data_IF_861369906476
#
_entry.id   IF_861369906476
#
_cell.length_a   1.000
_cell.length_b   1.000
_cell.length_c   1.000
_cell.angle_alpha   90.00
_cell.angle_beta   90.00
_cell.angle_gamma   90.00
#
_symmetry.space_group_name_H-M   'P 1'
#
loop_
_entity.id
_entity.type
_entity.pdbx_description
1 polymer ?
#
# COMPACT_ATOMS: atom_id res chain seq x y z
N UNK A 1 36.81 -11.00 11.61
CA UNK A 1 36.60 -11.13 9.66
C UNK A 1 37.59 -9.74 9.09
N UNK A 2 37.80 -10.70 7.69
CA UNK A 2 38.50 -9.27 7.04
C UNK A 2 37.46 -8.36 6.67
N UNK A 3 37.66 -7.15 5.66
CA UNK A 3 36.91 -6.40 5.31
C UNK A 3 36.05 -7.05 3.94
N UNK A 4 37.21 -8.13 3.73
CA UNK A 4 36.33 -8.44 2.45
C UNK A 4 35.40 -9.67 2.43
N UNK A 5 35.42 -10.08 4.01
CA UNK A 5 33.91 -11.08 4.31
C UNK A 5 33.24 -10.19 4.51
N UNK A 6 33.30 -9.26 4.90
CA UNK A 6 32.45 -8.20 6.17
C UNK A 6 31.34 -7.39 4.15
N UNK A 7 32.22 -7.21 3.57
CA UNK A 7 31.48 -7.12 2.27
C UNK A 7 31.07 -8.08 1.50
N UNK A 8 31.25 -9.28 1.17
CA UNK A 8 31.04 -10.18 0.66
C UNK A 8 28.99 -10.87 1.46
N UNK A 9 29.68 -10.62 3.11
CA UNK A 9 28.64 -10.90 3.77
C UNK A 9 27.33 -9.27 3.94
N UNK A 10 27.42 -8.30 3.42
CA UNK A 10 27.08 -6.88 3.31
C UNK A 10 25.97 -7.99 1.96
N UNK A 11 27.06 -7.68 0.63
CA UNK A 11 26.10 -8.07 -0.60
C UNK A 11 25.29 -9.00 -0.61
N UNK A 12 25.23 -9.91 0.21
CA UNK A 12 24.24 -11.48 0.45
C UNK A 12 23.08 -11.03 0.87
N UNK A 13 23.32 -9.83 1.96
CA UNK A 13 22.35 -9.40 2.91
C UNK A 13 21.39 -8.73 2.09
N UNK A 14 22.22 -7.69 1.24
CA UNK A 14 21.32 -6.64 0.49
C UNK A 14 20.46 -7.72 -0.60
N UNK A 15 21.30 -8.31 -1.26
CA UNK A 15 20.50 -9.07 -2.14
C UNK A 15 19.18 -10.02 -1.60
N UNK A 16 19.18 -10.35 -0.80
CA UNK A 16 18.20 -10.80 -0.23
C UNK A 16 17.06 -10.06 0.57
N UNK A 17 17.26 -8.83 1.09
CA UNK A 17 16.35 -7.45 1.23
C UNK A 17 16.00 -7.32 -0.17
N UNK A 18 16.71 -6.83 -0.88
CA UNK A 18 16.01 -6.29 -2.65
C UNK A 18 14.96 -7.98 -3.21
N UNK A 19 15.51 -8.74 -2.99
CA UNK A 19 14.34 -10.00 -3.34
C UNK A 19 12.85 -10.12 -2.46
N UNK A 20 13.19 -9.46 -0.88
CA UNK A 20 11.98 -9.42 -0.20
C UNK A 20 11.08 -8.05 -0.69
N UNK A 21 11.67 -6.90 -0.73
CA UNK A 21 11.36 -5.76 -1.27
C UNK A 21 10.45 -6.22 -2.65
N UNK A 22 10.85 -6.94 -3.70
CA UNK A 22 10.34 -6.85 -4.84
C UNK A 22 8.77 -7.79 -4.43
N UNK A 23 8.95 -8.87 -3.74
CA UNK A 23 7.93 -9.48 -3.20
C UNK A 23 6.87 -9.37 -2.53
N UNK A 24 7.12 -8.22 -1.83
CA UNK A 24 6.26 -7.07 -1.31
C UNK A 24 5.30 -6.19 -1.68
N UNK A 25 6.16 -5.75 -3.18
CA UNK A 25 5.87 -4.55 -4.04
C UNK A 25 4.95 -5.64 -4.86
N UNK A 26 4.99 -7.19 -5.24
CA UNK A 26 4.25 -7.65 -6.29
C UNK A 26 3.22 -7.83 -5.29
N UNK A 27 2.75 -8.46 -4.13
CA UNK A 27 1.83 -8.72 -3.34
C UNK A 27 1.14 -7.37 -2.91
N UNK A 28 2.05 -6.25 -3.08
CA UNK A 28 0.92 -5.52 -2.80
C UNK A 28 0.71 -4.47 -4.13
N UNK A 29 0.81 -4.69 -4.69
CA UNK A 29 0.29 -4.83 -6.73
C UNK A 29 -0.94 -5.35 -6.58
N UNK A 30 -0.63 -6.57 -6.54
CA UNK A 30 -1.82 -7.45 -6.42
C UNK A 30 -3.14 -7.46 -5.70
N UNK A 31 -2.67 -7.19 -4.41
CA UNK A 31 -4.04 -6.05 -3.21
C UNK A 31 -4.53 -5.13 -3.60
N UNK A 32 -3.58 -4.25 -4.76
CA UNK A 32 -4.11 -2.97 -4.97
C UNK A 32 -5.13 -3.70 -6.05
N UNK A 33 -4.87 -4.16 -6.98
CA UNK A 33 -5.71 -4.69 -8.24
C UNK A 33 -7.31 -5.28 -7.69
N UNK A 34 -7.21 -6.20 -6.75
CA UNK A 34 -8.34 -7.00 -6.31
C UNK A 34 -9.04 -5.52 -5.79
N UNK A 35 -8.72 -5.19 -4.60
CA UNK A 35 -9.40 -4.19 -3.76
C UNK A 35 -10.43 -3.05 -5.11
N UNK A 36 -9.48 -2.74 -5.44
CA UNK A 36 -9.58 -1.81 -6.90
C UNK A 36 -10.90 -2.16 -7.81
N UNK A 37 -10.79 -3.35 -7.90
CA UNK A 37 -12.10 -4.27 -8.63
C UNK A 37 -13.24 -4.76 -7.65
N UNK A 38 -12.66 -4.74 -6.48
CA UNK A 38 -14.42 -5.21 -6.18
C UNK A 38 -14.58 -4.09 -5.87
N UNK A 39 -13.95 -2.86 -5.01
CA UNK A 39 -15.05 -1.24 -5.74
C UNK A 39 -15.23 -1.09 -6.58
N UNK A 40 -14.96 -1.51 -7.46
CA UNK A 40 -15.44 -0.97 -9.30
C UNK A 40 -16.78 -1.55 -9.16
N UNK A 41 -16.86 -3.10 -8.85
CA UNK A 41 -18.26 -3.72 -9.13
C UNK A 41 -19.16 -3.26 -8.26
N UNK A 42 -18.88 -2.62 -7.16
CA UNK A 42 -19.89 -2.52 -5.81
C UNK A 42 -21.08 -1.11 -6.86
N UNK A 43 -22.08 -1.08 -6.37
CA UNK A 43 -23.00 0.17 -6.83
C UNK A 43 -22.72 1.19 -5.74
N UNK A 44 -23.20 2.61 -6.72
CA UNK A 44 -22.45 3.86 -5.99
C UNK A 44 -22.41 4.10 -4.73
N UNK A 45 -23.74 3.85 -4.46
CA UNK A 45 -23.87 3.90 -2.67
C UNK A 45 -23.10 2.64 -2.11
N UNK A 46 -22.87 2.05 -2.12
CA UNK A 46 -22.27 0.43 -1.50
C UNK A 46 -20.66 1.20 -1.28
N UNK A 47 -20.13 1.19 -2.78
CA UNK A 47 -18.74 1.88 -2.97
C UNK A 47 -18.48 3.41 -1.96
N UNK A 48 -19.46 4.15 -2.13
CA UNK A 48 -19.37 5.40 -1.33
C UNK A 48 -19.34 5.91 -0.13
N UNK A 49 -20.15 4.26 0.45
CA UNK A 49 -20.09 4.61 2.04
C UNK A 49 -19.16 3.35 2.46
N UNK A 50 -18.41 2.39 1.66
CA UNK A 50 -16.55 2.12 1.89
C UNK A 50 -15.80 2.81 1.99
N UNK A 51 -15.81 3.55 1.03
CA UNK A 51 -14.80 4.61 0.83
C UNK A 51 -14.35 5.36 2.73
N UNK A 52 -16.22 5.90 2.65
CA UNK A 52 -16.15 6.97 3.86
C UNK A 52 -15.68 5.74 5.61
N UNK A 53 -16.03 4.56 5.19
CA UNK A 53 -15.11 3.78 6.11
C UNK A 53 -14.15 3.90 6.67
N UNK A 54 -13.82 3.22 5.38
CA UNK A 54 -11.64 3.67 5.02
C UNK A 54 -11.26 4.85 5.82
N UNK A 55 -11.90 5.86 5.42
CA UNK A 55 -11.22 7.49 5.40
C UNK A 55 -11.50 7.67 7.13
N UNK A 56 -12.64 6.96 7.88
CA UNK A 56 -12.77 7.13 9.25
C UNK A 56 -11.85 6.18 10.09
N UNK A 57 -11.68 5.07 9.35
CA UNK A 57 -10.70 3.82 10.35
C UNK A 57 -9.10 4.54 10.39
N UNK A 58 -9.00 5.08 8.78
CA UNK A 58 -8.10 5.94 9.01
C UNK A 58 -7.40 7.43 10.06
N UNK A 59 -8.81 7.57 10.39
CA UNK A 59 -8.42 8.76 11.10
C UNK A 59 -8.66 8.21 12.46
N UNK A 60 -9.28 7.49 12.89
CA UNK A 60 -9.24 6.97 14.03
C UNK A 60 -7.67 6.04 14.91
N UNK A 61 -7.59 5.36 13.67
CA UNK A 61 -6.10 4.67 13.39
C UNK A 61 -4.82 5.67 13.66
N UNK A 62 -5.13 6.74 13.04
CA UNK A 62 -3.83 7.75 13.30
C UNK A 62 -4.12 8.36 14.33
N UNK A 63 -5.50 8.82 15.09
CA UNK A 63 -5.74 9.40 16.66
C UNK A 63 -4.88 8.61 17.56
N UNK A 64 -4.94 7.25 16.85
CA UNK A 64 -3.93 6.26 18.62
C UNK A 64 -2.80 5.72 18.14
N UNK A 65 -2.31 6.14 16.82
CA UNK A 65 -1.12 5.66 16.54
C UNK A 65 0.54 6.51 17.53
N UNK A 66 1.37 6.11 17.61
CA UNK A 66 2.17 6.55 18.16
C UNK A 66 3.25 7.27 17.14
N UNK A 67 4.15 8.01 17.14
CA UNK A 67 4.97 8.82 16.01
C UNK A 67 5.42 7.84 14.84
N UNK A 68 5.91 6.87 15.05
CA UNK A 68 6.56 5.67 13.92
C UNK A 68 5.10 4.78 13.23
N UNK A 69 4.19 4.67 13.84
CA UNK A 69 2.69 3.82 13.23
C UNK A 69 2.31 5.61 12.42
N UNK A 70 2.46 6.32 12.68
CA UNK A 70 1.10 7.56 12.20
C UNK A 70 2.09 7.40 10.60
N UNK A 71 3.79 7.27 11.03
CA UNK A 71 4.44 7.46 9.30
C UNK A 71 3.72 6.68 8.28
N UNK A 72 3.60 5.12 8.87
CA UNK A 72 2.91 3.87 8.15
C UNK A 72 1.64 4.42 7.64
N UNK A 73 1.03 5.19 8.34
CA UNK A 73 -0.42 5.44 8.09
C UNK A 73 -0.64 6.26 7.57
N UNK A 74 0.01 7.59 7.23
CA UNK A 74 0.03 8.53 6.72
C UNK A 74 0.73 7.56 4.77
N UNK A 75 1.73 6.70 4.55
CA UNK A 75 2.23 5.69 3.38
C UNK A 75 0.94 5.18 2.77
N UNK A 76 0.36 4.76 3.76
CA UNK A 76 -0.63 3.72 3.58
C UNK A 76 -1.82 4.98 2.99
N UNK A 77 -2.33 6.07 3.17
CA UNK A 77 -3.01 7.11 2.53
C UNK A 77 -3.11 7.22 1.10
N UNK A 78 -1.19 7.59 0.83
CA UNK A 78 -1.29 8.02 -1.13
C UNK A 78 -2.04 6.71 -1.70
N UNK A 79 -1.45 5.10 -1.41
CA UNK A 79 -2.24 4.13 -1.83
C UNK A 79 -3.62 3.98 -2.08
N UNK A 80 -4.69 4.11 -0.73
CA UNK A 80 -5.85 4.06 -0.72
C UNK A 80 -6.48 5.24 -1.49
N UNK A 81 -5.91 5.99 -1.67
CA UNK A 81 -6.46 7.44 -2.32
C UNK A 81 -6.27 7.42 -4.04
N UNK A 82 -5.26 6.26 -4.58
CA UNK A 82 -5.19 5.74 -5.97
C UNK A 82 -6.33 4.93 -6.27
N UNK A 83 -6.31 3.97 -4.93
CA UNK A 83 -7.46 3.01 -5.15
C UNK A 83 -8.77 3.12 -5.44
N UNK A 84 -9.24 4.66 -4.29
CA UNK A 84 -10.47 5.05 -4.72
C UNK A 84 -10.66 5.74 -5.50
N UNK A 85 -9.81 6.99 -6.43
CA UNK A 85 -9.87 7.62 -7.59
C UNK A 85 -10.26 6.84 -8.38
N UNK A 86 -9.34 5.59 -8.77
CA UNK A 86 -9.73 4.15 -9.89
C UNK A 86 -11.19 4.00 -9.92
N UNK A 87 -11.82 3.39 -8.53
CA UNK A 87 -12.75 2.75 -8.31
C UNK A 87 -14.08 3.77 -8.61
N UNK A 88 -13.61 4.94 -8.52
CA UNK A 88 -14.42 5.94 -8.96
C UNK A 88 -14.59 5.72 -10.30
N UNK A 89 -14.15 5.99 -10.75
CA UNK A 89 -13.76 5.83 -12.22
C UNK A 89 -12.81 6.85 -13.03
N UNK A 90 -12.35 8.04 -11.92
CA UNK A 90 -11.20 9.18 -12.51
C UNK A 90 -10.12 8.80 -12.38
N UNK A 91 -9.26 7.48 -12.46
CA UNK A 91 -8.60 7.18 -12.59
C UNK A 91 -8.12 6.15 -14.15
N UNK A 92 -7.99 6.92 -15.57
CA UNK A 92 -8.18 6.63 -16.26
C UNK A 92 -9.07 5.59 -17.39
N UNK A 93 -9.60 5.60 -18.08
CA UNK A 93 -9.61 5.14 -19.51
C UNK A 93 -8.80 5.43 -20.57
N UNK A 94 -8.03 4.50 -20.65
CA UNK A 94 -7.04 4.47 -21.60
C UNK A 94 -7.80 4.14 -23.01
N UNK A 95 -7.85 5.03 -23.63
CA UNK A 95 -8.54 5.32 -25.30
C UNK A 95 -7.10 3.86 -25.79
#
# INVERSE_FOLDING_TARGET
>A
MTHQEQLQALMVRIDALEQRERQLTYASNAYQAILTTLLGILDKPTRDRVISMVDQAHDVAYAKANLEQKGNILGADDITQRIFLFAQGRAAQPK
#
